data_IF_017995685328
#
_entry.id   IF_017995685328
#
_cell.length_a   1.000
_cell.length_b   1.000
_cell.length_c   1.000
_cell.angle_alpha   90.00
_cell.angle_beta   90.00
_cell.angle_gamma   90.00
#
_symmetry.space_group_name_H-M   'P 1'
#
loop_
_entity.id
_entity.type
_entity.pdbx_description
1 polymer ?
#
# COMPACT_ATOMS: atom_id res chain seq x y z
N UNK A 1 -0.91 -1.00 -18.73
CA UNK A 1 -0.35 -0.77 -17.75
C UNK A 1 -0.67 -0.89 -16.58
N UNK A 2 0.40 -1.71 -15.86
CA UNK A 2 -0.10 -2.29 -14.49
C UNK A 2 0.25 -1.00 -13.40
N UNK A 3 -1.00 -0.78 -12.63
CA UNK A 3 -0.92 0.26 -11.42
C UNK A 3 -1.29 -0.90 -10.20
N UNK A 4 -0.81 -0.64 -9.22
CA UNK A 4 -0.80 -1.35 -8.08
C UNK A 4 -1.10 -0.69 -6.55
N UNK A 5 -2.35 -0.46 -5.59
CA UNK A 5 -2.85 0.55 -4.85
C UNK A 5 -2.38 -0.40 -3.47
N UNK A 6 -2.25 0.55 -2.63
CA UNK A 6 -1.64 0.62 -0.81
C UNK A 6 -2.76 1.15 -0.07
N UNK A 7 -3.94 0.12 0.18
CA UNK A 7 -5.25 0.27 1.45
C UNK A 7 -4.43 0.00 2.78
N UNK A 8 -4.91 0.57 3.26
CA UNK A 8 -4.97 0.21 4.99
C UNK A 8 -6.39 0.54 5.32
N UNK A 9 -6.78 -0.46 6.26
CA UNK A 9 -8.16 -0.95 6.30
C UNK A 9 -8.40 -0.12 8.01
N UNK A 10 -7.38 0.09 8.65
CA UNK A 10 -7.63 0.64 10.08
C UNK A 10 -7.79 2.11 9.78
N UNK A 11 -7.06 2.91 9.00
CA UNK A 11 -6.75 3.94 8.72
C UNK A 11 -7.75 4.80 7.69
N UNK A 12 -8.32 4.05 6.79
CA UNK A 12 -8.49 4.38 5.25
C UNK A 12 -7.71 4.68 4.95
N UNK A 13 -6.33 4.52 4.53
CA UNK A 13 -5.33 5.12 3.98
C UNK A 13 -5.69 4.19 2.39
N UNK A 14 -5.22 5.00 1.44
CA UNK A 14 -5.19 4.26 0.19
C UNK A 14 -4.37 5.21 -0.90
N UNK A 15 -3.42 4.62 -1.70
CA UNK A 15 -2.49 5.26 -2.18
C UNK A 15 -2.69 4.42 -3.63
N UNK A 16 -2.30 4.77 -4.86
CA UNK A 16 -1.65 3.92 -6.00
C UNK A 16 -0.33 4.61 -6.75
N UNK A 17 0.35 3.47 -7.18
CA UNK A 17 1.44 3.54 -7.81
C UNK A 17 1.70 3.04 -9.21
N UNK A 18 2.27 3.43 -10.08
CA UNK A 18 2.65 2.63 -11.09
C UNK A 18 3.76 1.25 -10.78
N UNK A 19 4.18 1.27 -10.01
CA UNK A 19 5.53 0.11 -10.10
C UNK A 19 4.93 -0.26 -8.69
N UNK A 20 5.13 -2.06 -8.82
CA UNK A 20 4.62 -3.14 -7.38
C UNK A 20 5.80 -2.18 -6.42
N UNK A 21 6.98 -1.98 -6.95
CA UNK A 21 8.34 -1.56 -6.09
C UNK A 21 8.02 -0.64 -4.95
N UNK A 22 7.39 0.45 -5.71
CA UNK A 22 6.92 2.00 -5.47
C UNK A 22 5.87 1.22 -4.10
N UNK A 23 4.77 1.17 -4.51
CA UNK A 23 4.00 0.45 -3.85
C UNK A 23 3.90 -0.35 -2.35
N UNK A 24 4.63 -1.39 -2.31
CA UNK A 24 5.32 -1.83 -1.49
C UNK A 24 6.53 -1.39 -0.65
N UNK A 25 7.34 -0.26 -1.37
CA UNK A 25 8.00 0.60 -0.30
C UNK A 25 7.24 1.21 0.40
N UNK A 26 5.92 2.06 -0.30
CA UNK A 26 5.63 2.62 0.68
C UNK A 26 4.67 1.83 1.79
N UNK A 27 3.97 0.53 1.64
CA UNK A 27 3.46 -0.49 2.15
C UNK A 27 3.86 -0.25 3.56
N UNK A 28 5.61 -0.43 3.10
CA UNK A 28 6.25 -1.09 4.37
C UNK A 28 6.77 0.05 5.33
N UNK A 29 6.98 1.31 4.46
CA UNK A 29 7.02 2.18 5.79
C UNK A 29 5.69 2.59 6.36
N UNK A 30 4.42 2.40 5.72
CA UNK A 30 3.51 2.70 6.77
C UNK A 30 3.29 1.57 7.56
N UNK A 31 3.32 0.05 7.49
CA UNK A 31 3.10 -0.57 8.26
C UNK A 31 3.89 -0.43 9.57
N UNK A 32 5.75 -0.36 9.06
CA UNK A 32 6.26 0.44 10.13
C UNK A 32 6.07 1.35 11.28
N UNK A 33 5.24 2.78 10.58
CA UNK A 33 5.30 3.48 11.56
C UNK A 33 3.97 3.52 12.11
N UNK A 34 3.08 2.07 11.55
CA UNK A 34 1.55 1.37 12.17
C UNK A 34 1.88 0.24 12.08
N UNK A 35 2.18 -0.23 12.89
CA UNK A 35 2.45 -1.68 13.31
C UNK A 35 1.21 -3.26 13.44
N UNK A 36 0.23 -2.05 14.27
CA UNK A 36 -0.75 -2.67 14.09
C UNK A 36 -1.88 -2.24 13.07
N UNK A 37 -1.41 -1.43 12.23
CA UNK A 37 -2.16 -1.43 10.82
C UNK A 37 -2.27 -2.95 10.08
N UNK A 38 -2.94 -2.56 9.33
CA UNK A 38 -3.92 -3.75 8.80
C UNK A 38 -3.16 -2.96 7.01
N UNK A 39 -2.26 -3.52 6.57
CA UNK A 39 -2.02 -2.70 5.02
C UNK A 39 -1.68 -4.14 4.24
N UNK A 40 -2.23 -3.42 2.66
CA UNK A 40 -2.39 -4.28 2.02
C UNK A 40 -1.57 -3.70 0.65
N UNK A 41 -1.03 -4.46 -0.40
CA UNK A 41 -0.98 -4.10 -1.46
C UNK A 41 -1.32 -5.12 -2.98
N UNK A 42 -2.25 -4.47 -3.45
CA UNK A 42 -3.08 -5.47 -4.70
C UNK A 42 -2.51 -4.59 -6.10
N UNK A 43 -2.72 -5.50 -6.83
CA UNK A 43 -2.49 -5.05 -8.51
C UNK A 43 -3.90 -4.76 -8.88
N UNK A 44 -4.03 -3.19 -9.32
CA UNK A 44 -5.07 -2.40 -9.77
C UNK A 44 -5.44 -3.09 -11.31
N UNK A 45 -4.86 -3.31 -12.18
CA UNK A 45 -4.93 -3.49 -13.52
C UNK A 45 -3.57 -4.97 -14.29
#
# INVERSE_FOLDING_TARGET
>A
MASYAVTCATCNYQRSFPTREQAQADAAVHADANPTHSVGVHQER
#
